data_IF_688534637978
#
_entry.id   IF_688534637978
#
_cell.length_a   1.000
_cell.length_b   1.000
_cell.length_c   1.000
_cell.angle_alpha   90.00
_cell.angle_beta   90.00
_cell.angle_gamma   90.00
#
_symmetry.space_group_name_H-M   'P 1'
#
loop_
_entity.id
_entity.type
_entity.pdbx_description
1 polymer ?
#
# COMPACT_ATOMS: atom_id res chain seq x y z
N UNK A 1 -31.67 -0.07 33.52
CA UNK A 1 -30.76 0.72 33.08
C UNK A 1 -28.93 0.86 33.67
N UNK A 2 -29.11 0.01 34.08
CA UNK A 2 -27.41 -0.64 34.24
C UNK A 2 -26.88 -1.28 33.48
N UNK A 3 -27.93 -2.30 33.19
CA UNK A 3 -27.37 -3.67 31.80
C UNK A 3 -26.84 -2.33 30.43
N UNK A 4 -27.92 -1.68 30.40
CA UNK A 4 -27.25 -0.77 28.81
C UNK A 4 -25.77 0.20 29.15
N UNK A 5 -25.61 0.50 30.32
CA UNK A 5 -24.21 0.83 31.09
C UNK A 5 -23.38 0.63 31.06
N UNK A 6 -23.40 -0.40 31.29
CA UNK A 6 -22.05 -1.74 31.18
C UNK A 6 -21.96 -2.29 29.49
N UNK A 7 -22.60 -2.54 28.89
CA UNK A 7 -22.31 -2.71 27.41
C UNK A 7 -21.57 -1.79 26.56
N UNK A 8 -22.05 -0.49 27.00
CA UNK A 8 -21.43 0.82 26.23
C UNK A 8 -19.70 0.95 26.69
N UNK A 9 -19.96 0.38 28.25
CA UNK A 9 -18.68 0.53 28.83
C UNK A 9 -17.85 -0.37 28.83
N UNK A 10 -17.99 -1.75 27.90
CA UNK A 10 -17.01 -2.71 27.50
C UNK A 10 -17.15 -2.43 26.29
N UNK A 11 -17.87 -1.76 25.38
CA UNK A 11 -17.39 -1.58 24.10
C UNK A 11 -16.59 -0.11 23.64
N UNK A 12 -16.63 0.53 24.54
CA UNK A 12 -15.57 1.81 24.61
C UNK A 12 -14.19 1.19 25.11
N UNK A 13 -13.82 0.18 26.19
CA UNK A 13 -13.02 -0.39 26.38
C UNK A 13 -12.33 -1.19 25.29
N UNK A 14 -12.95 -2.19 25.11
CA UNK A 14 -12.63 -2.62 23.05
C UNK A 14 -12.25 -1.54 22.18
N UNK A 15 -12.80 -0.30 22.40
CA UNK A 15 -12.22 0.54 21.35
C UNK A 15 -11.01 1.05 21.84
N UNK A 16 -11.00 1.02 23.53
CA UNK A 16 -9.82 2.07 23.90
C UNK A 16 -8.69 1.01 23.80
N UNK A 17 -8.66 -0.37 23.87
CA UNK A 17 -8.02 -1.74 23.71
C UNK A 17 -6.76 -1.99 22.65
N UNK A 18 -7.95 -0.92 21.40
CA UNK A 18 -7.01 -1.17 19.68
C UNK A 18 -6.34 0.06 19.52
N UNK A 19 -5.96 0.57 20.69
CA UNK A 19 -5.35 2.04 20.75
C UNK A 19 -4.06 2.16 20.92
N UNK A 20 -3.17 0.90 21.25
CA UNK A 20 -1.92 0.80 22.38
C UNK A 20 -1.40 -0.09 21.78
N UNK A 21 -1.41 -0.67 20.16
CA UNK A 21 -0.32 -0.80 19.59
C UNK A 21 0.03 -0.29 18.25
N UNK A 22 0.58 1.43 18.85
CA UNK A 22 0.96 1.86 18.04
C UNK A 22 3.19 1.86 18.19
N UNK A 23 2.90 0.30 17.78
CA UNK A 23 4.10 0.00 17.84
C UNK A 23 4.66 0.20 16.14
N UNK A 24 5.07 1.66 16.06
CA UNK A 24 5.42 2.51 15.07
C UNK A 24 7.25 2.05 15.44
N UNK A 25 7.63 1.30 15.96
CA UNK A 25 9.30 0.94 16.46
C UNK A 25 9.29 -0.01 15.47
N UNK A 26 8.86 -0.56 14.12
CA UNK A 26 9.19 -1.38 13.45
C UNK A 26 10.09 -0.87 12.23
N UNK A 27 11.12 -0.34 12.79
CA UNK A 27 12.66 -0.39 11.77
C UNK A 27 12.83 -1.18 10.90
N UNK A 28 12.45 -0.83 9.45
CA UNK A 28 12.70 -1.51 8.69
C UNK A 28 14.36 -1.74 8.65
N UNK A 29 15.38 -2.46 8.72
CA UNK A 29 16.74 -2.86 9.10
C UNK A 29 17.23 -2.27 7.63
N UNK A 30 17.80 -0.84 7.74
CA UNK A 30 18.63 -0.56 7.00
C UNK A 30 19.94 -0.82 7.12
N UNK A 31 20.32 -1.76 6.48
CA UNK A 31 21.85 -2.63 7.19
C UNK A 31 22.19 -1.43 5.79
N UNK A 32 23.40 -0.63 6.05
CA UNK A 32 24.39 0.46 5.33
C UNK A 32 24.98 -0.36 4.24
N UNK A 33 24.21 -0.05 3.29
CA UNK A 33 24.74 -0.27 1.38
C UNK A 33 25.75 0.71 1.48
N UNK A 34 26.91 0.52 2.21
CA UNK A 34 28.38 1.07 1.05
C UNK A 34 28.11 0.02 0.00
N UNK A 35 27.54 1.25 -0.83
CA UNK A 35 27.71 1.22 -2.76
C UNK A 35 26.36 1.18 -2.93
N UNK A 36 25.97 2.78 -3.43
CA UNK A 36 25.04 3.09 -4.66
C UNK A 36 23.63 2.12 -4.64
N UNK A 37 22.88 2.02 -4.15
CA UNK A 37 21.53 1.42 -4.86
C UNK A 37 20.77 2.76 -4.46
N UNK A 38 20.49 3.80 -5.06
CA UNK A 38 19.11 4.59 -5.10
C UNK A 38 17.98 4.04 -5.07
N UNK A 39 17.22 3.16 -4.41
CA UNK A 39 15.37 3.29 -4.70
C UNK A 39 14.87 4.22 -4.14
N UNK A 40 15.51 5.17 -5.11
CA UNK A 40 14.26 6.75 -5.25
C UNK A 40 13.19 6.33 -6.44
N UNK A 41 12.57 5.08 -5.86
CA UNK A 41 11.07 5.05 -6.33
C UNK A 41 9.80 4.93 -5.55
N UNK A 42 9.13 6.05 -5.34
CA UNK A 42 7.83 5.65 -4.76
C UNK A 42 7.00 6.44 -4.06
N UNK A 43 7.95 7.40 -3.20
CA UNK A 43 7.83 8.75 -2.24
C UNK A 43 6.41 9.59 -3.12
N UNK A 44 6.10 10.01 -4.05
CA UNK A 44 5.23 10.76 -4.48
C UNK A 44 3.89 10.30 -4.27
N UNK A 45 3.88 8.83 -4.10
CA UNK A 45 2.41 8.35 -4.25
C UNK A 45 1.68 8.91 -2.42
N UNK A 46 2.40 8.34 -2.02
CA UNK A 46 1.84 8.86 -0.29
C UNK A 46 1.58 10.41 -0.10
N UNK A 47 2.45 11.09 -0.40
CA UNK A 47 2.35 12.73 -0.13
C UNK A 47 0.82 13.15 -1.02
N UNK A 48 0.88 12.68 -1.95
CA UNK A 48 -0.96 12.83 -2.86
C UNK A 48 -1.92 12.20 -2.42
N UNK A 49 -1.14 10.72 -1.57
CA UNK A 49 -2.89 10.87 -0.88
C UNK A 49 -3.23 10.99 0.44
N UNK A 50 -2.44 11.72 1.09
CA UNK A 50 -2.05 12.14 2.38
C UNK A 50 -3.25 13.38 1.73
N UNK A 51 -2.36 14.30 0.85
CA UNK A 51 -3.10 15.61 1.07
C UNK A 51 -4.74 15.74 -0.14
N UNK A 52 -4.65 14.58 -0.78
CA UNK A 52 -6.13 14.09 -1.18
C UNK A 52 -7.24 13.84 0.14
N UNK A 53 -6.43 13.23 1.11
CA UNK A 53 -7.62 13.13 2.73
C UNK A 53 -7.93 14.61 3.15
N UNK A 54 -6.57 14.59 3.29
CA UNK A 54 -7.07 16.25 3.97
C UNK A 54 -7.58 17.26 3.84
N UNK A 55 -7.64 17.41 1.83
CA UNK A 55 -8.16 18.03 1.03
C UNK A 55 -9.65 17.90 1.19
N UNK A 56 -10.06 16.79 0.90
CA UNK A 56 -11.38 15.80 1.42
C UNK A 56 -11.92 16.30 2.96
N UNK A 57 -11.74 15.93 3.77
CA UNK A 57 -11.70 16.31 5.41
C UNK A 57 -11.93 17.58 4.92
N UNK A 58 -11.14 18.80 4.95
CA UNK A 58 -11.61 20.39 4.51
C UNK A 58 -12.93 20.45 4.07
N UNK A 59 -12.96 20.08 2.85
CA UNK A 59 -13.89 20.44 2.03
C UNK A 59 -15.63 19.85 2.81
N UNK A 60 -15.22 18.46 3.54
CA UNK A 60 -16.68 17.99 4.43
C UNK A 60 -16.78 19.27 5.87
N UNK A 61 -15.75 19.89 6.13
CA UNK A 61 -15.74 21.28 7.42
C UNK A 61 -16.66 21.99 7.06
N UNK A 62 -16.17 22.56 5.20
CA UNK A 62 -16.33 23.34 5.24
C UNK A 62 -17.95 23.62 4.64
N UNK A 63 -18.54 22.08 3.81
CA UNK A 63 -19.67 21.81 3.65
C UNK A 63 -20.78 22.26 4.83
N UNK A 64 -20.26 21.02 6.14
CA UNK A 64 -21.18 21.56 7.57
C UNK A 64 -20.99 23.18 7.44
N UNK A 65 -20.32 23.51 7.77
CA UNK A 65 -20.08 24.83 8.06
C UNK A 65 -21.05 25.70 7.67
N UNK A 66 -21.21 25.45 6.27
CA UNK A 66 -22.21 26.07 5.35
C UNK A 66 -23.80 25.76 5.65
N UNK A 67 -23.67 24.43 5.75
CA UNK A 67 -25.49 23.68 5.99
C UNK A 67 -25.96 24.14 7.52
N UNK A 68 -24.73 24.50 8.93
CA UNK A 68 -25.20 25.20 9.41
C UNK A 68 -25.69 26.96 9.79
N UNK A 69 -25.33 27.45 8.89
CA UNK A 69 -25.39 28.99 8.73
C UNK A 69 -26.78 29.54 8.71
N UNK A 70 -27.92 28.39 8.54
CA UNK A 70 -29.55 28.96 8.03
C UNK A 70 -29.91 29.80 9.09
N UNK A 71 -30.90 31.06 9.21
CA UNK A 71 -30.90 32.35 9.21
C UNK A 71 -32.46 31.81 10.81
N UNK A 72 -32.23 32.03 12.18
CA UNK A 72 -33.07 31.97 12.83
C UNK A 72 -34.30 31.49 12.00
N UNK A 73 -34.77 30.67 12.24
CA UNK A 73 -36.59 29.99 11.88
C UNK A 73 -37.59 31.30 12.95
N UNK A 74 -37.55 32.89 12.50
CA UNK A 74 -38.49 33.20 13.44
C UNK A 74 -39.66 32.40 12.96
N UNK A 75 -40.67 31.92 14.19
CA UNK A 75 -41.85 31.37 14.08
C UNK A 75 -42.93 32.77 14.46
N UNK A 76 -43.43 32.70 12.89
CA UNK A 76 -44.60 33.30 12.34
C UNK A 76 -45.75 32.17 12.68
N UNK A 77 -46.67 32.47 13.95
CA UNK A 77 -47.70 31.58 14.25
C UNK A 77 -48.76 30.99 13.15
N UNK A 78 -48.69 29.90 13.10
CA UNK A 78 -49.49 29.49 11.77
C UNK A 78 -50.91 29.40 11.96
N UNK A 79 -51.76 29.75 10.38
CA UNK A 79 -52.81 30.20 10.54
C UNK A 79 -53.38 28.63 10.58
N UNK A 80 -54.21 28.34 11.44
CA UNK A 80 -55.20 26.85 11.67
C UNK A 80 -55.25 26.43 10.27
N UNK A 81 -55.71 26.98 9.12
CA UNK A 81 -55.96 26.14 7.92
C UNK A 81 -54.62 25.68 7.33
N UNK A 82 -53.39 26.64 7.16
CA UNK A 82 -52.15 25.79 6.74
C UNK A 82 -51.79 24.91 7.62
N UNK A 83 -51.81 24.76 8.90
CA UNK A 83 -52.00 23.44 9.65
C UNK A 83 -52.70 22.45 9.48
N UNK A 84 -53.60 22.53 9.16
CA UNK A 84 -54.72 21.69 8.72
C UNK A 84 -54.18 20.69 7.23
N UNK A 85 -53.65 21.68 6.19
CA UNK A 85 -53.38 21.38 5.10
C UNK A 85 -51.78 20.62 5.31
N UNK A 86 -50.85 21.11 6.04
CA UNK A 86 -49.89 20.44 6.26
C UNK A 86 -49.87 19.18 6.92
N UNK A 87 -50.52 19.09 7.98
CA UNK A 87 -50.91 17.82 8.65
C UNK A 87 -51.85 16.76 7.95
N UNK A 88 -52.74 17.09 7.10
CA UNK A 88 -53.36 16.13 6.02
C UNK A 88 -52.45 16.04 5.42
N UNK A 89 -51.39 16.74 4.89
CA UNK A 89 -50.39 16.63 3.62
C UNK A 89 -49.55 15.28 4.38
N UNK A 90 -49.10 15.83 5.90
CA UNK A 90 -47.83 14.40 6.29
C UNK A 90 -48.91 13.62 6.72
N UNK A 91 -49.95 13.37 6.83
CA UNK A 91 -50.61 12.08 7.10
C UNK A 91 -50.91 11.25 6.13
N UNK A 92 -50.49 12.01 4.90
CA UNK A 92 -50.98 10.89 3.22
C UNK A 92 -52.04 11.08 3.07
N UNK A 93 -52.94 11.61 3.67
CA UNK A 93 -54.71 12.36 3.75
C UNK A 93 -54.64 13.02 2.08
N UNK A 94 -54.61 12.66 1.12
CA UNK A 94 -54.93 13.14 0.04
C UNK A 94 -56.10 13.82 -0.65
N UNK A 95 -56.79 12.92 -0.34
CA UNK A 95 -58.02 13.16 -0.81
C UNK A 95 -58.88 13.88 0.30
N UNK A 96 -59.09 13.59 1.30
CA UNK A 96 -59.53 14.46 2.71
C UNK A 96 -58.40 15.87 2.37
N UNK A 97 -57.61 16.06 1.84
CA UNK A 97 -57.19 17.32 1.65
C UNK A 97 -57.32 18.59 0.89
N UNK A 98 -57.38 17.40 -0.72
CA UNK A 98 -58.57 18.27 -2.15
C UNK A 98 -59.77 18.37 -1.40
N UNK A 99 -60.45 17.50 -0.81
CA UNK A 99 -61.82 17.99 -0.64
C UNK A 99 -61.68 19.19 0.43
N UNK A 100 -60.96 19.02 1.94
CA UNK A 100 -60.78 20.14 2.67
C UNK A 100 -60.19 21.73 1.88
N UNK A 101 -59.68 21.61 0.42
CA UNK A 101 -59.03 22.64 -0.07
C UNK A 101 -60.34 23.24 -1.31
N UNK A 102 -61.35 22.11 -1.78
CA UNK A 102 -62.49 22.40 -2.57
C UNK A 102 -63.14 23.48 -1.63
N UNK A 103 -63.73 22.85 -0.56
CA UNK A 103 -64.47 23.34 0.40
C UNK A 103 -64.37 24.85 0.55
N UNK A 104 -63.02 24.97 1.39
CA UNK A 104 -62.53 25.87 2.06
C UNK A 104 -62.54 27.02 1.33
N UNK A 105 -61.83 26.79 -0.29
CA UNK A 105 -62.07 28.28 -1.56
C UNK A 105 -63.07 28.32 -1.86
N UNK A 106 -64.26 27.09 -2.00
CA UNK A 106 -65.67 27.78 -2.11
C UNK A 106 -66.28 28.52 -1.00
N UNK A 107 -66.29 28.59 0.14
CA UNK A 107 -66.44 28.98 1.25
C UNK A 107 -65.83 30.22 1.67
N UNK A 108 -64.83 30.44 1.50
CA UNK A 108 -63.69 31.95 1.08
C UNK A 108 -64.37 33.03 -0.25
N UNK A 109 -64.76 32.51 -0.79
CA UNK A 109 -65.39 33.06 -2.11
C UNK A 109 -66.76 33.69 -1.52
N UNK A 110 -67.19 32.98 -1.51
CA UNK A 110 -68.83 33.21 -1.08
C UNK A 110 -68.86 34.20 0.47
N UNK A 111 -67.71 34.21 1.24
CA UNK A 111 -67.48 34.97 2.18
C UNK A 111 -68.46 34.32 3.58
N UNK A 112 -68.23 33.24 3.28
CA UNK A 112 -69.47 32.56 4.63
C UNK A 112 -68.08 31.72 5.76
N UNK A 113 -66.95 31.84 5.50
CA UNK A 113 -65.81 32.04 6.63
C UNK A 113 -64.55 33.42 6.10
N UNK A 114 -64.26 34.10 7.72
CA UNK A 114 -63.59 34.84 7.63
C UNK A 114 -62.45 34.76 7.85
N UNK A 115 -61.54 34.85 6.40
CA UNK A 115 -59.98 33.83 6.83
C UNK A 115 -59.07 34.74 7.54
N UNK A 116 -59.10 35.96 7.93
CA UNK A 116 -59.11 36.89 9.13
C UNK A 116 -59.34 36.57 10.42
N UNK A 117 -60.31 36.04 10.98
CA UNK A 117 -61.01 35.35 11.74
C UNK A 117 -60.25 33.84 12.35
N UNK A 118 -60.25 32.83 11.31
CA UNK A 118 -59.38 31.39 12.03
C UNK A 118 -58.36 32.14 12.67
N UNK A 119 -58.65 31.38 13.70
CA UNK A 119 -57.79 31.68 14.89
C UNK A 119 -56.26 30.77 14.51
N UNK A 120 -54.66 31.40 15.46
CA UNK A 120 -54.05 30.99 15.52
C UNK A 120 -53.72 29.49 16.08
N UNK A 121 -52.87 28.36 15.78
CA UNK A 121 -52.59 27.44 16.16
C UNK A 121 -51.80 27.29 17.59
N UNK A 122 -52.42 26.90 18.77
CA UNK A 122 -51.58 27.05 19.82
C UNK A 122 -50.14 26.48 19.47
N UNK A 123 -49.11 27.39 20.41
CA UNK A 123 -47.84 26.76 19.97
C UNK A 123 -47.12 25.45 20.18
N UNK A 124 -47.75 24.70 21.32
CA UNK A 124 -47.40 23.24 21.85
C UNK A 124 -47.63 22.13 20.16
N UNK A 125 -48.50 22.18 19.88
CA UNK A 125 -48.53 21.50 18.69
C UNK A 125 -47.31 21.67 17.40
N UNK A 126 -47.35 22.78 17.10
CA UNK A 126 -46.12 23.44 16.41
C UNK A 126 -45.24 23.14 17.04
N UNK A 127 -44.61 22.79 18.21
CA UNK A 127 -43.55 22.64 19.12
C UNK A 127 -43.65 21.14 19.22
N UNK A 128 -44.63 20.14 19.45
CA UNK A 128 -44.50 19.02 19.13
C UNK A 128 -43.98 18.46 17.68
N UNK A 129 -44.68 19.24 16.46
CA UNK A 129 -44.58 18.98 14.80
C UNK A 129 -42.70 18.91 15.03
N UNK A 130 -42.05 20.41 15.10
CA UNK A 130 -40.69 20.42 15.45
C UNK A 130 -39.97 19.30 16.10
N UNK A 131 -39.99 18.75 17.36
CA UNK A 131 -39.49 17.89 18.16
C UNK A 131 -39.68 16.58 17.39
N UNK A 132 -40.68 15.95 16.68
CA UNK A 132 -41.00 14.90 15.74
C UNK A 132 -40.03 14.65 14.94
N UNK A 133 -39.87 15.70 13.58
CA UNK A 133 -38.95 16.08 13.02
C UNK A 133 -37.61 16.03 13.25
N UNK A 134 -37.16 16.86 14.01
CA UNK A 134 -35.85 16.56 14.76
C UNK A 134 -35.80 14.80 15.37
N UNK A 135 -36.30 14.38 15.70
CA UNK A 135 -36.18 13.36 16.15
C UNK A 135 -35.98 11.93 15.16
N UNK A 136 -36.60 12.20 14.26
CA UNK A 136 -37.13 11.67 12.83
C UNK A 136 -35.45 12.26 12.27
N UNK A 137 -34.94 13.31 12.77
CA UNK A 137 -33.28 13.42 11.59
C UNK A 137 -32.60 12.74 12.07
N UNK A 138 -32.41 12.83 13.66
CA UNK A 138 -31.46 12.50 14.61
C UNK A 138 -31.22 10.84 14.78
N UNK A 139 -32.64 10.17 14.30
CA UNK A 139 -32.81 8.63 14.05
C UNK A 139 -31.80 8.37 12.59
N UNK A 140 -32.52 9.20 12.12
CA UNK A 140 -31.94 9.19 10.10
C UNK A 140 -30.01 9.07 10.31
N UNK A 141 -29.79 10.21 10.86
CA UNK A 141 -28.44 10.07 10.99
C UNK A 141 -27.40 9.56 12.13
N UNK A 142 -28.38 8.85 13.06
CA UNK A 142 -27.98 7.54 13.84
C UNK A 142 -27.47 6.87 13.15
N UNK A 143 -28.44 6.10 12.20
CA UNK A 143 -28.70 4.93 11.11
C UNK A 143 -27.22 5.01 10.00
N UNK A 144 -27.31 6.29 9.41
CA UNK A 144 -26.38 6.63 8.62
C UNK A 144 -24.42 6.20 9.33
N UNK A 145 -24.18 6.81 10.50
CA UNK A 145 -23.47 6.78 11.38
C UNK A 145 -23.11 5.46 11.42
N UNK A 146 -23.85 4.80 11.80
CA UNK A 146 -23.59 3.18 12.04
C UNK A 146 -23.26 2.42 10.71
N UNK A 147 -23.84 2.85 9.44
CA UNK A 147 -23.62 2.42 8.50
C UNK A 147 -21.65 2.32 7.96
N UNK A 148 -21.90 3.95 8.21
CA UNK A 148 -20.12 4.46 8.32
C UNK A 148 -19.25 3.92 8.92
N UNK A 149 -19.66 3.84 10.31
CA UNK A 149 -18.46 3.06 11.47
C UNK A 149 -18.87 2.03 10.86
N UNK A 150 -19.28 0.23 10.03
CA UNK A 150 -19.41 -0.65 9.99
C UNK A 150 -18.77 -0.69 8.28
N UNK A 151 -18.73 0.28 7.68
CA UNK A 151 -17.98 0.25 6.31
C UNK A 151 -16.21 0.77 6.74
N UNK A 152 -16.26 1.85 7.79
CA UNK A 152 -14.54 2.19 7.69
C UNK A 152 -13.99 0.89 9.23
N UNK A 153 -15.14 -0.25 9.78
CA UNK A 153 -14.52 -1.63 10.17
C UNK A 153 -14.08 -2.37 9.27
N UNK A 154 -14.87 -2.33 8.46
CA UNK A 154 -14.21 -3.15 7.42
C UNK A 154 -13.55 -2.69 6.32
N UNK A 155 -13.12 -1.82 6.12
CA UNK A 155 -11.92 -0.83 5.71
C UNK A 155 -10.09 -1.35 6.29
N UNK A 156 -10.81 -0.61 7.57
CA UNK A 156 -9.32 -1.34 8.58
C UNK A 156 -8.82 -2.54 8.99
N UNK A 157 -9.79 -3.51 8.59
CA UNK A 157 -9.89 -4.63 8.87
C UNK A 157 -8.57 -5.28 7.87
N UNK A 158 -9.13 -4.45 6.46
CA UNK A 158 -8.49 -5.15 4.96
C UNK A 158 -6.98 -3.92 4.92
N UNK A 159 -6.97 -2.95 5.46
CA UNK A 159 -5.63 -1.99 5.62
C UNK A 159 -4.52 -2.80 6.84
N UNK A 160 -5.25 -3.57 7.63
CA UNK A 160 -4.15 -3.99 8.70
C UNK A 160 -3.33 -5.37 8.27
N UNK A 161 -4.10 -6.38 7.44
CA UNK A 161 -4.20 -7.64 7.10
C UNK A 161 -2.75 -7.06 6.15
N UNK A 162 -3.00 -6.27 4.93
CA UNK A 162 -2.47 -5.42 4.23
C UNK A 162 -0.44 -5.23 4.96
N UNK A 163 -0.98 -4.36 5.57
CA UNK A 163 0.14 -3.80 6.40
C UNK A 163 0.88 -5.41 7.10
N UNK A 164 0.38 -6.60 7.64
CA UNK A 164 0.88 -7.64 8.59
C UNK A 164 1.39 -8.08 7.59
N UNK A 165 0.77 -8.91 6.15
CA UNK A 165 1.14 -9.27 4.83
C UNK A 165 2.21 -8.38 4.87
N UNK A 166 3.03 -7.34 4.49
CA UNK A 166 4.31 -6.44 3.92
C UNK A 166 5.04 -6.66 5.46
N UNK A 167 4.75 -6.36 6.30
CA UNK A 167 5.27 -6.84 7.55
C UNK A 167 6.18 -8.42 7.46
N UNK A 168 5.51 -9.46 7.56
CA UNK A 168 6.26 -10.85 7.31
C UNK A 168 6.85 -10.71 6.24
N UNK A 169 6.19 -10.63 4.64
CA UNK A 169 7.14 -10.55 3.66
C UNK A 169 8.78 -9.97 3.98
N UNK A 170 8.61 -8.53 4.28
CA UNK A 170 9.62 -7.79 4.80
C UNK A 170 10.96 -8.79 5.69
N UNK A 171 10.30 -9.40 6.75
CA UNK A 171 11.43 -9.94 7.32
C UNK A 171 11.78 -11.34 6.82
N UNK A 172 11.15 -12.19 6.03
CA UNK A 172 11.32 -13.35 4.86
C UNK A 172 12.39 -12.89 4.27
N UNK A 173 12.05 -11.61 3.24
CA UNK A 173 13.42 -10.98 2.63
C UNK A 173 14.40 -10.72 3.53
N UNK A 174 14.85 -10.13 4.49
CA UNK A 174 15.64 -10.30 5.15
C UNK A 174 17.04 -11.22 5.20
N UNK A 175 15.47 -12.23 5.95
CA UNK A 175 16.35 -13.35 6.38
C UNK A 175 16.87 -14.23 5.52
N UNK A 176 16.38 -14.28 4.13
CA UNK A 176 16.59 -14.65 2.69
C UNK A 176 18.20 -14.07 2.28
N UNK A 177 18.16 -12.84 2.57
CA UNK A 177 19.29 -11.24 2.08
C UNK A 177 20.47 -11.90 2.88
N UNK A 178 20.18 -11.84 4.17
CA UNK A 178 20.77 -12.19 5.25
C UNK A 178 22.24 -13.69 4.89
N UNK A 179 21.03 -14.75 4.68
CA UNK A 179 21.76 -16.20 3.93
C UNK A 179 22.63 -16.07 2.68
N UNK A 180 21.97 -15.51 1.88
CA UNK A 180 22.56 -15.03 0.95
C UNK A 180 24.18 -14.46 1.09
N UNK A 181 24.16 -13.43 1.77
CA UNK A 181 25.36 -12.22 2.28
C UNK A 181 26.28 -13.57 3.05
N UNK A 182 26.34 -14.12 3.53
CA UNK A 182 26.73 -15.40 4.44
C UNK A 182 27.35 -16.37 3.60
N UNK A 183 26.61 -16.71 2.10
CA UNK A 183 26.75 -17.72 1.10
C UNK A 183 27.88 -16.84 0.69
N UNK A 184 27.70 -15.69 0.11
CA UNK A 184 29.20 -14.87 -1.04
C UNK A 184 29.77 -14.98 0.22
N UNK A 185 29.88 -14.25 1.68
CA UNK A 185 31.14 -14.58 1.93
C UNK A 185 31.73 -15.14 2.35
N UNK A 186 31.02 -17.24 1.84
CA UNK A 186 31.93 -18.54 2.25
C UNK A 186 32.69 -18.62 0.63
N UNK A 187 31.71 -18.12 -0.46
CA UNK A 187 32.67 -18.28 -1.35
C UNK A 187 33.31 -17.27 -2.00
N UNK A 188 33.55 -16.04 -1.35
CA UNK A 188 34.49 -15.18 -1.45
C UNK A 188 35.85 -16.01 -0.67
N UNK A 189 35.91 -16.63 0.37
CA UNK A 189 36.66 -16.75 1.20
C UNK A 189 37.44 -17.82 0.19
N UNK A 190 36.14 -19.00 -0.20
CA UNK A 190 36.72 -20.21 -1.25
C UNK A 190 37.89 -19.55 -2.43
N UNK A 191 37.51 -18.71 -2.96
CA UNK A 191 37.78 -18.31 -4.32
C UNK A 191 39.82 -17.34 -4.11
N UNK A 192 39.34 -17.00 -2.25
CA UNK A 192 41.05 -16.38 -2.11
C UNK A 192 41.87 -17.17 -1.45
N UNK A 193 41.06 -18.41 -1.11
CA UNK A 193 41.68 -19.97 -1.19
C UNK A 193 42.77 -20.33 -2.71
N UNK A 194 41.81 -20.30 -3.11
CA UNK A 194 42.38 -20.94 -4.49
C UNK A 194 43.23 -20.15 -5.27
N UNK A 195 43.03 -18.91 -5.24
CA UNK A 195 44.22 -17.84 -5.69
C UNK A 195 45.58 -18.15 -5.57
N UNK A 196 46.09 -18.57 -4.40
CA UNK A 196 47.74 -18.83 -4.58
C UNK A 196 47.64 -20.18 -5.09
N UNK A 197 46.80 -21.11 -5.49
CA UNK A 197 47.34 -22.19 -6.13
C UNK A 197 47.89 -21.71 -7.94
N UNK A 198 46.57 -20.98 -8.39
CA UNK A 198 46.53 -20.71 -9.49
C UNK A 198 47.98 -20.02 -9.74
N UNK A 199 48.12 -18.70 -8.80
CA UNK A 199 49.21 -18.30 -9.20
C UNK A 199 50.59 -19.20 -9.18
N UNK A 200 50.79 -20.28 -8.14
CA UNK A 200 52.04 -21.09 -8.33
C UNK A 200 52.01 -22.10 -9.51
N UNK A 201 50.79 -21.91 -10.19
CA UNK A 201 51.04 -23.24 -11.38
C UNK A 201 51.11 -22.06 -12.56
N UNK A 202 50.33 -20.95 -12.82
CA UNK A 202 51.08 -20.08 -13.40
C UNK A 202 52.35 -19.35 -13.52
N UNK A 203 52.61 -19.59 -12.68
CA UNK A 203 54.79 -19.46 -12.50
C UNK A 203 55.30 -20.33 -12.92
N UNK A 204 54.92 -21.88 -12.56
CA UNK A 204 55.38 -23.18 -12.91
C UNK A 204 55.15 -22.88 -14.54
N UNK A 205 53.63 -22.53 -15.10
CA UNK A 205 53.91 -22.49 -17.09
C UNK A 205 54.82 -21.62 -17.36
N UNK A 206 55.04 -20.43 -16.53
CA UNK A 206 56.04 -19.36 -17.53
C UNK A 206 57.30 -20.07 -16.93
N UNK A 207 57.37 -20.20 -15.95
CA UNK A 207 59.05 -21.38 -16.19
C UNK A 207 59.46 -22.31 -17.19
N UNK A 208 58.45 -23.09 -17.20
CA UNK A 208 58.84 -24.20 -18.19
C UNK A 208 58.66 -23.68 -19.90
N UNK A 209 58.03 -22.23 -19.90
CA UNK A 209 57.78 -21.73 -21.29
C UNK A 209 59.55 -21.61 -21.31
N UNK A 210 59.91 -20.57 -20.02
CA UNK A 210 61.54 -19.83 -20.83
C UNK A 210 62.59 -21.37 -20.84
N UNK A 211 62.15 -22.68 -20.36
CA UNK A 211 63.04 -23.47 -20.05
C UNK A 211 63.11 -24.13 -21.76
N UNK A 212 61.69 -24.30 -22.44
CA UNK A 212 61.57 -24.28 -23.73
C UNK A 212 62.23 -24.12 -24.95
N UNK A 213 61.92 -22.38 -24.61
CA UNK A 213 62.72 -21.36 -25.13
C UNK A 213 64.59 -21.34 -25.66
N UNK A 214 64.57 -21.76 -24.15
CA UNK A 214 66.12 -21.58 -24.05
C UNK A 214 66.70 -23.14 -24.62
N UNK A 215 66.14 -24.31 -24.36
CA UNK A 215 66.45 -25.94 -25.12
C UNK A 215 66.37 -25.42 -26.79
N UNK A 216 65.07 -24.73 -27.26
CA UNK A 216 64.75 -24.60 -28.47
C UNK A 216 66.11 -23.54 -28.99
N UNK A 217 66.21 -22.65 -28.54
CA UNK A 217 67.82 -21.94 -28.73
C UNK A 217 68.95 -22.72 -28.76
N UNK A 218 69.57 -23.70 -27.76
CA UNK A 218 70.48 -24.53 -27.71
C UNK A 218 70.38 -25.37 -29.27
N UNK A 219 69.06 -25.98 -29.12
CA UNK A 219 69.06 -27.29 -30.55
C UNK A 219 69.47 -26.56 -31.53
N UNK A 220 68.64 -25.70 -31.81
CA UNK A 220 69.23 -24.82 -32.77
C UNK A 220 70.39 -24.07 -32.90
N UNK A 221 71.43 -23.63 -32.11
CA UNK A 221 73.10 -23.84 -32.17
C UNK A 221 73.60 -24.83 -32.30
N UNK A 222 73.14 -25.56 -32.00
CA UNK A 222 73.75 -27.20 -32.22
C UNK A 222 73.73 -27.78 -33.52
N UNK A 223 72.31 -27.35 -34.41
CA UNK A 223 71.70 -28.00 -35.56
C UNK A 223 73.01 -26.57 -36.40
N UNK A 224 73.09 -25.63 -36.54
CA UNK A 224 73.82 -24.65 -37.39
C UNK A 224 75.35 -24.29 -36.73
N UNK A 225 76.29 -25.66 -35.80
CA UNK A 225 77.11 -25.82 -35.85
C UNK A 225 77.52 -27.43 -36.41
N UNK A 226 76.61 -28.11 -36.37
CA UNK A 226 76.60 -29.31 -37.23
C UNK A 226 76.56 -29.43 -38.60
N UNK A 227 76.63 -28.04 -39.05
CA UNK A 227 76.70 -27.92 -40.80
C UNK A 227 78.19 -26.86 -41.03
N UNK A 228 79.32 -27.66 -40.77
CA UNK A 228 80.17 -26.89 -42.16
C UNK A 228 80.04 -28.53 -43.42
N UNK A 229 79.61 -28.17 -43.93
CA UNK A 229 79.81 -28.74 -45.50
C UNK A 229 80.75 -30.14 -45.68
N UNK A 230 79.79 -30.89 -46.61
CA UNK A 230 80.26 -32.26 -46.98
C UNK A 230 78.95 -32.71 -47.90
N UNK A 231 78.88 -33.17 -49.01
CA UNK A 231 77.87 -33.79 -49.86
C UNK A 231 77.47 -34.88 -49.23
N UNK A 232 76.20 -34.94 -50.51
CA UNK A 232 75.42 -36.26 -50.61
C UNK A 232 74.86 -37.43 -49.71
N UNK A 233 73.55 -37.19 -49.99
CA UNK A 233 72.86 -38.80 -49.58
C UNK A 233 71.71 -38.59 -48.82
N UNK A 234 70.41 -39.02 -49.14
CA UNK A 234 69.47 -39.29 -49.15
C UNK A 234 68.66 -39.74 -48.01
N UNK A 235 67.17 -39.31 -47.95
CA UNK A 235 66.14 -39.48 -47.14
C UNK A 235 65.79 -39.44 -45.65
N UNK A 236 64.81 -39.13 -45.33
CA UNK A 236 64.04 -39.26 -44.29
C UNK A 236 63.86 -37.07 -43.56
N UNK A 237 62.72 -37.18 -44.14
CA UNK A 237 61.82 -35.74 -43.56
C UNK A 237 60.77 -36.41 -42.37
N UNK A 238 61.12 -36.11 -41.23
CA UNK A 238 60.47 -36.33 -39.99
C UNK A 238 59.71 -35.11 -39.74
N UNK A 239 58.72 -35.01 -40.50
CA UNK A 239 57.46 -33.85 -39.87
C UNK A 239 57.42 -34.43 -38.29
N UNK A 240 57.63 -33.49 -37.38
CA UNK A 240 57.55 -33.59 -36.11
C UNK A 240 56.26 -32.57 -36.14
N UNK A 241 54.85 -32.83 -36.43
CA UNK A 241 53.53 -32.02 -36.60
C UNK A 241 53.19 -32.78 -34.64
N UNK A 242 53.79 -32.04 -33.91
CA UNK A 242 53.71 -32.13 -32.44
C UNK A 242 52.69 -31.21 -31.59
N UNK A 243 51.60 -30.70 -32.12
CA UNK A 243 51.24 -30.13 -30.96
C UNK A 243 50.24 -30.14 -29.90
N UNK A 244 50.94 -30.14 -28.86
CA UNK A 244 50.23 -30.72 -27.40
C UNK A 244 48.78 -30.45 -27.19
N UNK A 245 48.02 -31.19 -27.50
CA UNK A 245 46.80 -32.05 -27.11
C UNK A 245 46.62 -31.79 -25.89
N UNK A 246 45.82 -30.54 -25.87
CA UNK A 246 45.26 -30.06 -24.27
C UNK A 246 44.04 -31.06 -23.98
N UNK A 247 44.50 -31.70 -24.00
CA UNK A 247 43.24 -32.64 -22.92
C UNK A 247 42.65 -31.94 -21.91
N UNK A 248 41.21 -30.88 -22.44
CA UNK A 248 40.52 -31.01 -21.32
C UNK A 248 40.20 -30.98 -19.90
N UNK A 249 40.07 -30.09 -18.82
CA UNK A 249 39.91 -30.64 -17.71
C UNK A 249 38.41 -30.79 -17.55
N UNK A 250 37.26 -32.07 -17.67
CA UNK A 250 35.84 -32.04 -17.76
C UNK A 250 36.09 -31.46 -16.21
N UNK A 251 35.20 -29.90 -15.84
CA UNK A 251 35.05 -29.60 -14.48
C UNK A 251 33.87 -30.41 -14.37
N UNK A 252 34.09 -30.74 -13.36
CA UNK A 252 33.22 -32.04 -12.92
C UNK A 252 32.19 -31.23 -11.70
N UNK A 253 30.45 -30.94 -11.83
CA UNK A 253 29.64 -30.59 -11.02
C UNK A 253 29.78 -30.88 -9.52
N UNK A 254 29.56 -29.51 -8.97
CA UNK A 254 29.52 -30.24 -7.45
C UNK A 254 28.05 -30.79 -7.12
N UNK A 255 28.33 -32.25 -6.61
CA UNK A 255 26.23 -33.04 -6.32
C UNK A 255 25.86 -32.23 -5.35
N UNK A 256 24.61 -31.21 -5.71
CA UNK A 256 23.43 -30.40 -4.23
C UNK A 256 23.43 -31.90 -3.64
N UNK A 257 23.81 -31.49 -2.40
CA UNK A 257 22.45 -32.16 -1.51
C UNK A 257 21.53 -31.08 -0.75
#
# INVERSE_FOLDING_TARGET
RFARSAARASSLRRCSSLRAESDDDFQYGEVSLEDDWSLTEGEEDLEATVKAIQDRAEASAAADAAAHSSPPITHQPEAVEDFLRNFLSQMGMTETLDCFQTEWTEMAHKGLVDAGRVGVVPGVYTENQRLDSELKSALREGAEYRLAVSAAAQTLGRVQKARDYHRLRHKRVVQEKNRLIEEIRKLKMQCSGYEPAVKRMNEKYQAVLKQTMLVTMEADKALGQAQPNGGAGEEGGVVWTGEPSVKGIQSRPPLLK
#
